data_IF_359523518580
#
_entry.id   IF_359523518580
#
_cell.length_a   1.000
_cell.length_b   1.000
_cell.length_c   1.000
_cell.angle_alpha   90.00
_cell.angle_beta   90.00
_cell.angle_gamma   90.00
#
_symmetry.space_group_name_H-M   'P 1'
#
loop_
_entity.id
_entity.type
_entity.pdbx_description
1 polymer ?
#
# COMPACT_ATOMS: atom_id res chain seq x y z
N UNK A 1 -2.94 33.67 13.52
CA UNK A 1 -4.10 33.05 12.45
C UNK A 1 -3.94 31.66 12.39
N UNK A 2 -4.95 31.29 12.92
CA UNK A 2 -5.77 29.86 12.01
C UNK A 2 -5.04 29.49 10.84
N UNK A 3 -4.12 28.97 10.51
CA UNK A 3 -4.42 28.46 8.74
C UNK A 3 -5.87 27.37 8.90
N UNK A 4 -6.13 28.22 7.87
CA UNK A 4 -7.56 27.26 7.15
C UNK A 4 -7.06 25.86 7.03
N UNK A 5 -7.07 24.67 7.80
CA UNK A 5 -6.62 23.42 7.15
C UNK A 5 -7.80 23.36 6.13
N UNK A 6 -7.59 23.54 4.43
CA UNK A 6 -8.42 23.32 3.62
C UNK A 6 -7.92 21.93 3.17
N UNK A 7 -8.71 21.51 2.61
CA UNK A 7 -9.12 20.01 2.05
C UNK A 7 -8.02 19.79 0.43
N UNK A 8 -6.43 19.19 0.56
CA UNK A 8 -5.99 18.95 -0.53
C UNK A 8 -6.64 18.70 -1.90
N UNK A 9 -8.07 18.20 -1.92
CA UNK A 9 -8.47 17.26 -2.70
C UNK A 9 -9.66 18.03 -3.58
N UNK A 10 -10.68 18.72 -2.84
CA UNK A 10 -11.80 19.12 -2.82
C UNK A 10 -11.54 20.64 -3.15
N UNK A 11 -10.54 20.94 -1.93
CA UNK A 11 -10.12 23.03 -1.77
C UNK A 11 -11.73 23.27 -1.14
N UNK A 12 -12.12 22.68 -0.59
CA UNK A 12 -13.31 23.44 0.48
C UNK A 12 -12.41 23.34 2.29
N UNK A 13 -13.37 24.21 2.81
CA UNK A 13 -12.88 24.41 3.93
C UNK A 13 -13.43 23.67 5.10
N UNK A 14 -13.07 22.55 5.43
CA UNK A 14 -13.79 21.05 6.05
C UNK A 14 -13.30 20.32 6.87
N UNK A 15 -13.58 19.75 7.66
CA UNK A 15 -13.31 19.26 8.83
C UNK A 15 -12.03 18.05 8.04
N UNK A 16 -10.94 18.27 8.16
CA UNK A 16 -9.92 17.05 7.94
C UNK A 16 -9.48 16.30 8.61
N UNK A 17 -9.20 14.99 8.44
CA UNK A 17 -8.90 13.83 9.44
C UNK A 17 -6.99 14.30 10.10
N UNK A 18 -7.20 14.42 11.20
CA UNK A 18 -6.30 14.86 12.19
C UNK A 18 -4.92 13.51 12.31
N UNK A 19 -5.43 12.17 11.98
CA UNK A 19 -4.82 11.25 11.87
C UNK A 19 -3.83 11.28 10.63
N UNK A 20 -4.11 11.45 9.27
CA UNK A 20 -3.69 11.49 8.53
C UNK A 20 -2.56 12.70 8.51
N UNK A 21 -3.12 13.88 8.76
CA UNK A 21 -2.14 15.49 8.47
C UNK A 21 -1.07 14.55 9.59
N UNK A 22 -1.37 13.72 10.93
CA UNK A 22 -0.34 13.87 11.61
C UNK A 22 0.76 12.43 11.58
N UNK A 23 0.44 11.72 11.17
CA UNK A 23 0.95 10.67 10.18
C UNK A 23 1.39 10.58 9.42
N UNK A 24 0.69 11.18 7.72
CA UNK A 24 1.10 10.88 6.39
C UNK A 24 1.62 12.37 6.07
N UNK A 25 1.08 13.60 7.08
CA UNK A 25 1.05 14.92 6.37
C UNK A 25 0.38 15.49 5.63
N UNK A 26 -1.16 14.94 5.32
CA UNK A 26 -1.68 15.30 4.29
C UNK A 26 -3.33 15.30 5.06
N UNK A 27 -3.85 17.08 3.76
CA UNK A 27 -5.20 17.45 4.84
C UNK A 27 -6.04 16.92 3.58
N UNK A 28 -6.93 16.08 4.74
CA UNK A 28 -7.80 15.02 3.39
C UNK A 28 -9.02 15.03 4.49
N UNK A 29 -10.13 15.67 3.74
CA UNK A 29 -11.47 14.85 4.45
C UNK A 29 -12.11 13.68 4.43
N UNK A 30 -12.90 13.59 4.93
CA UNK A 30 -13.64 11.95 4.80
C UNK A 30 -13.87 11.64 3.39
N UNK A 31 -14.65 12.75 2.82
CA UNK A 31 -15.48 12.89 1.75
C UNK A 31 -13.82 12.06 0.72
N UNK A 32 -13.37 12.82 0.42
CA UNK A 32 -12.08 12.73 -0.27
C UNK A 32 -11.27 11.40 -0.21
N UNK A 33 -11.46 11.31 1.09
CA UNK A 33 -10.55 10.15 1.79
C UNK A 33 -11.35 8.71 1.28
N UNK A 34 -12.27 8.53 1.23
CA UNK A 34 -13.14 7.47 0.66
C UNK A 34 -13.39 7.59 -0.80
N UNK A 35 -13.52 8.72 -1.38
CA UNK A 35 -13.70 8.60 -2.74
C UNK A 35 -12.57 8.70 -3.78
N UNK A 36 -11.14 8.22 -3.03
CA UNK A 36 -10.20 8.47 -3.77
C UNK A 36 -9.25 7.40 -3.39
N UNK A 37 -8.81 6.59 -4.19
CA UNK A 37 -8.01 5.18 -3.69
C UNK A 37 -6.72 5.85 -3.04
N UNK A 38 -5.90 6.83 -3.72
CA UNK A 38 -4.82 7.23 -3.35
C UNK A 38 -4.66 7.54 -1.92
N UNK A 39 -5.65 8.01 -1.09
CA UNK A 39 -5.83 7.88 0.32
C UNK A 39 -6.21 6.94 1.38
N UNK A 40 -6.18 5.94 0.45
CA UNK A 40 -6.58 4.91 0.52
C UNK A 40 -5.27 3.67 1.82
N UNK A 41 -5.68 3.60 2.87
CA UNK A 41 -4.88 2.79 3.78
C UNK A 41 -4.56 1.32 3.05
N UNK A 42 -3.42 0.87 3.56
CA UNK A 42 -2.72 -0.71 2.53
C UNK A 42 -2.06 -1.47 3.93
N UNK A 43 -2.69 -2.73 4.16
CA UNK A 43 -1.53 -3.38 4.93
C UNK A 43 -0.25 -3.73 4.58
N UNK A 44 0.88 -3.64 5.36
CA UNK A 44 2.18 -4.22 4.76
C UNK A 44 2.55 -5.43 3.75
N UNK A 45 1.53 -6.06 4.10
CA UNK A 45 1.60 -7.10 3.00
C UNK A 45 1.00 -6.98 1.78
N UNK A 46 -0.05 -6.09 1.71
CA UNK A 46 -0.48 -5.62 0.22
C UNK A 46 0.29 -4.61 -0.11
N UNK A 47 0.32 -4.17 0.10
CA UNK A 47 1.58 -2.58 -0.48
C UNK A 47 3.02 -3.67 -0.95
N UNK A 48 3.20 -4.49 -0.12
CA UNK A 48 4.44 -5.20 -0.69
C UNK A 48 4.10 -5.94 -1.63
N UNK A 49 3.22 -6.53 -1.97
CA UNK A 49 2.68 -7.62 -2.84
C UNK A 49 2.31 -7.00 -3.82
N UNK A 50 1.70 -5.32 -4.12
CA UNK A 50 1.29 -4.79 -5.01
C UNK A 50 2.21 -3.37 -5.33
N UNK A 51 3.56 -3.23 -4.81
CA UNK A 51 4.20 -2.32 -5.47
C UNK A 51 5.56 -2.69 -5.24
N UNK A 52 5.87 -4.08 -4.80
CA UNK A 52 7.02 -4.74 -5.22
C UNK A 52 8.39 -4.38 -4.26
N UNK A 53 7.42 -3.78 -3.06
CA UNK A 53 8.18 -3.08 -1.93
C UNK A 53 9.39 -3.91 -1.11
N UNK A 54 10.21 -3.35 -0.40
CA UNK A 54 11.15 -4.56 0.25
C UNK A 54 10.30 -4.07 2.16
N UNK A 55 10.90 -4.61 2.35
CA UNK A 55 10.98 -4.51 4.00
C UNK A 55 11.73 -3.27 4.42
N UNK A 56 12.85 -3.22 4.14
CA UNK A 56 13.67 -1.91 4.57
C UNK A 56 13.31 -0.30 4.22
N UNK A 57 12.74 -0.67 2.84
CA UNK A 57 11.92 0.30 2.39
C UNK A 57 10.58 0.95 3.17
N UNK A 58 9.85 -0.07 3.62
CA UNK A 58 8.32 0.08 4.05
C UNK A 58 8.51 0.58 5.96
N UNK A 59 10.05 0.48 6.19
CA UNK A 59 10.52 0.88 7.81
C UNK A 59 10.47 2.40 7.44
N UNK A 60 10.83 2.68 6.47
CA UNK A 60 11.09 3.54 6.82
C UNK A 60 9.76 4.83 6.26
N UNK A 61 8.90 3.99 5.55
CA UNK A 61 7.75 4.96 5.17
C UNK A 61 7.03 5.16 6.16
N UNK A 62 6.14 6.61 6.15
CA UNK A 62 5.01 6.77 7.21
C UNK A 62 4.05 5.87 7.45
N UNK A 63 3.75 5.21 8.69
CA UNK A 63 3.28 4.25 8.75
C UNK A 63 1.81 4.13 10.08
N UNK A 64 0.41 4.64 10.01
CA UNK A 64 0.06 3.96 11.00
C UNK A 64 -0.23 2.84 11.78
N UNK A 65 -0.14 2.54 12.98
CA UNK A 65 -0.15 1.37 13.86
C UNK A 65 -1.66 1.39 14.75
N UNK A 66 -2.13 0.39 14.54
CA UNK A 66 -2.84 0.03 15.23
C UNK A 66 -3.41 -1.18 15.85
N UNK A 67 -3.75 -1.48 16.72
CA UNK A 67 -3.73 -2.87 17.53
C UNK A 67 -4.26 -3.97 16.22
N UNK A 68 -3.50 -5.06 16.69
CA UNK A 68 -3.97 -5.83 15.65
C UNK A 68 -5.29 -7.04 15.76
N UNK A 69 -5.69 -6.94 14.70
CA UNK A 69 -7.38 -6.74 14.48
C UNK A 69 -7.42 -8.88 15.25
N UNK A 70 -6.32 -9.84 14.78
CA UNK A 70 -6.30 -11.21 15.15
C UNK A 70 -6.26 -11.25 17.13
N UNK A 71 -5.41 -10.37 17.55
CA UNK A 71 -4.81 -10.78 18.81
C UNK A 71 -3.95 -9.76 19.54
N UNK A 72 -4.26 -8.21 20.49
CA UNK A 72 -3.81 -7.51 20.63
C UNK A 72 -1.76 -7.86 20.87
N UNK A 73 -1.75 -9.15 21.86
CA UNK A 73 -0.33 -9.36 22.13
C UNK A 73 0.67 -9.93 20.84
N UNK A 74 -0.34 -9.70 19.32
CA UNK A 74 0.46 -9.68 17.52
C UNK A 74 1.24 -8.64 17.92
N UNK A 75 1.98 -8.44 16.69
CA UNK A 75 2.79 -7.27 16.34
C UNK A 75 1.90 -6.60 15.65
N UNK A 76 1.72 -5.22 15.87
CA UNK A 76 0.85 -4.39 15.85
C UNK A 76 0.50 -3.87 13.47
N UNK A 77 -1.01 -4.03 13.65
CA UNK A 77 -0.80 -3.89 12.30
C UNK A 77 -0.85 -2.15 11.38
N UNK A 78 0.15 -2.46 10.72
CA UNK A 78 1.01 -1.18 9.92
C UNK A 78 0.25 -1.24 8.66
N UNK A 79 -0.20 0.51 8.65
CA UNK A 79 -1.35 0.29 7.38
C UNK A 79 -0.33 1.72 7.13
N UNK A 80 -0.43 1.81 5.15
CA UNK A 80 0.40 2.59 5.02
C UNK A 80 -0.48 3.22 3.95
N UNK A 81 -0.55 4.39 3.55
CA UNK A 81 -1.07 5.58 2.82
C UNK A 81 -0.88 4.83 0.78
N UNK A 82 -1.34 4.79 0.37
CA UNK A 82 -1.24 4.31 -0.93
C UNK A 82 -0.84 5.17 -2.23
N UNK A 83 -1.07 6.50 -1.46
CA UNK A 83 -0.31 7.51 -2.16
C UNK A 83 1.33 7.68 -2.23
N UNK A 84 1.83 7.01 -1.06
CA UNK A 84 3.23 7.51 -0.57
C UNK A 84 3.55 6.22 -0.93
N UNK A 85 3.28 4.66 -1.01
CA UNK A 85 3.97 3.62 -1.69
C UNK A 85 3.74 3.78 -3.08
N UNK A 86 2.82 4.43 -3.91
CA UNK A 86 2.99 4.01 -5.44
C UNK A 86 3.99 5.36 -5.48
N UNK A 87 4.30 6.39 -4.62
CA UNK A 87 5.70 7.37 -4.98
C UNK A 87 6.74 6.84 -4.87
N UNK A 88 6.84 6.12 -3.90
CA UNK A 88 8.29 5.17 -3.34
C UNK A 88 8.33 4.22 -4.80
N UNK A 89 7.53 3.17 -5.23
CA UNK A 89 7.35 2.55 -6.44
C UNK A 89 7.80 2.97 -7.27
N UNK A 90 7.58 4.20 -7.56
CA UNK A 90 8.21 4.56 -9.22
C UNK A 90 9.40 5.03 -9.05
N UNK A 91 9.75 5.56 -7.73
CA UNK A 91 11.07 6.01 -7.11
C UNK A 91 11.90 4.97 -7.51
N UNK A 92 11.90 3.38 -7.04
CA UNK A 92 12.60 2.42 -6.83
C UNK A 92 12.26 1.32 -8.30
N UNK A 93 11.39 1.48 -9.35
CA UNK A 93 11.13 1.04 -10.12
C UNK A 93 10.68 1.56 -11.82
N UNK A 94 11.17 2.94 -11.56
CA UNK A 94 10.85 3.98 -12.59
C UNK A 94 9.36 4.66 -12.91
N UNK A 95 8.24 3.52 -13.03
CA UNK A 95 6.88 3.55 -13.27
C UNK A 95 6.10 2.31 -12.73
N UNK A 96 4.82 2.77 -12.67
CA UNK A 96 3.78 1.90 -11.87
C UNK A 96 3.95 1.03 -12.67
N UNK A 97 4.05 0.77 -14.34
CA UNK A 97 3.91 0.17 -15.56
C UNK A 97 5.01 -1.01 -15.42
N UNK A 98 5.81 -0.64 -15.39
CA UNK A 98 7.29 -1.68 -14.71
C UNK A 98 6.42 -2.24 -13.50
N UNK A 99 6.27 -2.20 -12.12
CA UNK A 99 5.91 -3.02 -11.44
C UNK A 99 4.61 -3.60 -12.12
N UNK A 100 3.73 -3.32 -12.74
CA UNK A 100 2.53 -4.44 -13.13
C UNK A 100 2.94 -5.45 -13.76
N UNK A 101 4.15 -4.93 -15.12
CA UNK A 101 4.87 -5.97 -15.75
C UNK A 101 5.68 -6.78 -15.30
N UNK A 102 6.73 -6.51 -14.14
CA UNK A 102 7.27 -7.17 -12.87
C UNK A 102 6.09 -8.51 -12.55
N UNK A 103 5.32 -7.84 -11.94
CA UNK A 103 4.05 -8.80 -11.35
C UNK A 103 3.66 -9.80 -12.17
N UNK A 104 3.16 -9.74 -13.06
CA UNK A 104 2.74 -10.30 -14.37
C UNK A 104 4.20 -11.64 -14.52
N UNK A 105 4.59 -10.87 -14.66
CA UNK A 105 6.00 -11.95 -15.15
C UNK A 105 6.27 -13.04 -14.00
N UNK A 106 6.14 -12.55 -12.99
CA UNK A 106 6.47 -13.21 -11.26
C UNK A 106 5.10 -14.42 -11.44
N UNK A 107 3.82 -14.17 -11.81
CA UNK A 107 2.66 -15.10 -11.71
C UNK A 107 3.01 -15.61 -12.27
N UNK A 108 3.20 -15.50 -13.70
CA UNK A 108 2.89 -16.37 -15.08
C UNK A 108 4.52 -17.55 -14.95
N UNK A 109 5.63 -17.04 -14.30
CA UNK A 109 6.62 -18.28 -13.89
C UNK A 109 5.97 -18.96 -12.43
N UNK A 110 5.40 -18.64 -11.84
CA UNK A 110 5.06 -18.94 -10.80
C UNK A 110 3.94 -20.27 -11.24
N UNK A 111 2.79 -19.82 -12.13
CA UNK A 111 2.23 -20.64 -12.95
C UNK A 111 2.68 -22.12 -13.47
N UNK A 112 3.44 -21.53 -13.91
CA UNK A 112 4.61 -22.58 -15.06
C UNK A 112 5.41 -23.35 -13.92
N UNK A 113 5.63 -23.26 -13.17
CA UNK A 113 6.44 -24.06 -11.99
C UNK A 113 5.20 -25.35 -11.36
N UNK A 114 3.73 -24.36 -11.24
CA UNK A 114 2.92 -24.99 -10.57
C UNK A 114 2.32 -26.43 -11.79
N UNK A 115 2.41 -26.07 -12.61
CA UNK A 115 2.24 -26.80 -13.74
C UNK A 115 3.51 -28.04 -14.10
N UNK A 116 4.56 -27.31 -14.31
CA UNK A 116 5.90 -28.47 -14.26
C UNK A 116 5.69 -29.27 -13.30
N UNK A 117 5.54 -29.18 -11.93
CA UNK A 117 5.68 -30.08 -10.81
C UNK A 117 4.65 -30.73 -11.31
N UNK A 118 3.44 -30.91 -11.10
CA UNK A 118 1.80 -31.37 -11.44
C UNK A 118 1.92 -32.14 -12.55
N UNK A 119 2.81 -31.45 -13.68
CA UNK A 119 2.99 -32.93 -14.75
C UNK A 119 4.41 -34.17 -14.48
N UNK A 120 5.33 -33.52 -13.31
CA UNK A 120 6.17 -34.35 -13.01
C UNK A 120 5.81 -35.40 -11.46
N UNK A 121 4.66 -35.26 -11.59
CA UNK A 121 4.14 -35.90 -10.37
C UNK A 121 3.04 -36.79 -11.32
N UNK A 122 2.38 -36.70 -12.05
CA UNK A 122 1.50 -37.58 -13.04
C UNK A 122 2.57 -38.74 -13.92
N UNK A 123 3.58 -38.11 -13.99
CA UNK A 123 4.58 -38.78 -15.01
C UNK A 123 5.62 -40.07 -13.88
N UNK A 124 4.79 -39.83 -12.53
CA UNK A 124 5.53 -41.03 -11.64
C UNK A 124 4.42 -41.90 -11.39
N UNK A 125 3.20 -41.76 -11.67
CA UNK A 125 1.96 -42.74 -11.70
C UNK A 125 2.15 -43.84 -12.71
#
# INVERSE_FOLDING_TARGET
MPEAKICEVCALDCPCDDVYMTVFSVHVCPDCRYGNPAYKLLTKDVAKKTYLLTDSTMETLPCLRKPNPKHEAFAPLRLYLQKTCEATAIRQHGSLENVAVEKKKRECAKYEKAVARTKSQVSRL
#
